data_IF_429881395379
#
_entry.id   IF_429881395379
#
_cell.length_a   1.000
_cell.length_b   1.000
_cell.length_c   1.000
_cell.angle_alpha   90.00
_cell.angle_beta   90.00
_cell.angle_gamma   90.00
#
_symmetry.space_group_name_H-M   'P 1'
#
loop_
_entity.id
_entity.type
_entity.pdbx_description
1 polymer ?
#
# COMPACT_ATOMS: atom_id res chain seq x y z
N UNK A 1 7.81 7.75 -13.34
CA UNK A 1 6.91 7.05 -14.55
C UNK A 1 6.15 7.81 -14.58
N UNK A 2 6.47 8.27 -16.14
CA UNK A 2 5.35 9.42 -15.98
C UNK A 2 3.45 8.89 -15.82
N UNK A 3 3.49 7.44 -16.00
CA UNK A 3 2.01 6.87 -16.43
C UNK A 3 1.67 5.89 -14.91
N UNK A 4 2.31 5.63 -14.11
CA UNK A 4 2.21 5.21 -12.53
C UNK A 4 2.87 5.77 -11.46
N UNK A 5 2.32 5.32 -10.16
CA UNK A 5 2.96 5.77 -9.01
C UNK A 5 2.77 4.76 -8.14
N UNK A 6 3.64 4.82 -7.34
CA UNK A 6 3.96 3.84 -6.11
C UNK A 6 4.25 4.11 -4.68
N UNK A 7 3.33 3.73 -3.58
CA UNK A 7 3.43 4.41 -2.66
C UNK A 7 3.74 3.25 -1.79
N UNK A 8 4.70 3.69 -0.41
CA UNK A 8 5.29 2.84 0.41
C UNK A 8 4.79 3.83 1.76
N UNK A 9 3.89 2.78 2.52
CA UNK A 9 3.27 3.18 3.61
C UNK A 9 4.21 2.57 4.82
N UNK A 10 5.09 2.99 5.54
CA UNK A 10 5.96 2.01 6.33
C UNK A 10 5.45 2.45 8.02
N UNK A 11 5.22 1.30 8.73
CA UNK A 11 5.40 1.55 10.32
C UNK A 11 6.49 1.23 10.88
N UNK A 12 7.47 1.42 11.45
CA UNK A 12 8.46 0.49 11.98
C UNK A 12 8.54 1.01 13.87
N UNK A 13 8.23 0.03 14.36
CA UNK A 13 8.27 -0.15 16.07
C UNK A 13 9.69 -1.00 16.32
N UNK A 14 10.41 -0.49 17.37
CA UNK A 14 11.46 -0.91 17.66
C UNK A 14 11.43 -0.75 19.28
N UNK A 15 11.08 -1.87 19.95
CA UNK A 15 11.60 -2.13 21.24
C UNK A 15 12.83 -2.68 22.37
N UNK A 16 13.38 -1.36 22.34
CA UNK A 16 15.37 -1.74 22.14
C UNK A 16 15.57 -3.24 23.24
N UNK A 17 16.09 -4.43 23.03
CA UNK A 17 16.34 -5.50 23.79
C UNK A 17 14.55 -6.49 24.05
N UNK A 18 13.64 -6.14 23.03
CA UNK A 18 12.21 -7.20 23.03
C UNK A 18 12.23 -7.22 21.83
N UNK A 19 11.72 -6.61 21.03
CA UNK A 19 11.58 -7.04 19.40
C UNK A 19 11.27 -5.73 18.51
N UNK A 20 11.99 -6.46 17.49
CA UNK A 20 11.53 -5.03 16.00
C UNK A 20 10.20 -5.78 15.34
N UNK A 21 9.96 -4.60 14.72
CA UNK A 21 7.80 -4.77 13.97
C UNK A 21 7.85 -3.68 12.54
N UNK A 22 7.85 -4.18 11.89
CA UNK A 22 7.32 -3.32 10.84
C UNK A 22 6.34 -4.09 9.58
N UNK A 23 5.65 -2.83 9.76
CA UNK A 23 4.37 -3.00 8.80
C UNK A 23 4.54 -2.23 7.57
N UNK A 24 4.24 -2.81 6.03
CA UNK A 24 4.21 -2.07 5.10
C UNK A 24 3.07 -2.21 4.51
N UNK A 25 2.44 -1.42 3.72
CA UNK A 25 1.37 -1.26 2.77
C UNK A 25 1.85 -0.35 1.75
N UNK A 26 2.05 -1.54 0.51
CA UNK A 26 2.58 -1.10 -1.04
C UNK A 26 1.47 -0.93 -2.11
N UNK A 27 1.18 0.82 -2.26
CA UNK A 27 0.29 0.62 -3.01
C UNK A 27 1.26 0.91 -4.74
N UNK A 28 0.50 0.45 -5.52
CA UNK A 28 0.71 0.13 -6.77
C UNK A 28 -0.42 1.13 -8.00
N UNK A 29 -0.51 1.33 -8.64
CA UNK A 29 -1.27 2.25 -9.72
C UNK A 29 -0.66 2.51 -11.64
N UNK A 30 -0.98 2.02 -12.19
CA UNK A 30 -0.92 2.41 -13.78
C UNK A 30 -1.62 3.22 -14.55
N UNK A 31 -1.87 4.28 -14.64
CA UNK A 31 -2.81 5.00 -15.24
C UNK A 31 -4.04 4.49 -16.07
N UNK A 32 -3.29 3.50 -17.07
CA UNK A 32 -4.61 2.76 -17.92
C UNK A 32 -5.26 1.56 -17.31
N UNK A 33 -5.10 1.77 -15.60
CA UNK A 33 -6.19 0.40 -15.05
C UNK A 33 -6.64 0.91 -14.03
N UNK A 34 -8.13 0.89 -13.81
CA UNK A 34 -9.17 1.12 -13.37
C UNK A 34 -9.18 0.26 -11.94
N UNK A 35 -7.97 0.26 -11.68
CA UNK A 35 -7.94 -0.25 -10.08
C UNK A 35 -6.18 0.05 -9.26
N UNK A 36 -6.14 -0.48 -8.33
CA UNK A 36 -4.82 -0.41 -7.44
C UNK A 36 -4.61 -1.58 -6.85
N UNK A 37 -3.20 -1.76 -6.88
CA UNK A 37 -2.86 -3.06 -5.79
C UNK A 37 -2.93 -2.66 -4.47
N UNK A 38 -2.80 -3.06 -3.59
CA UNK A 38 -2.59 -3.00 -2.38
C UNK A 38 -1.90 -4.44 -1.70
N UNK A 39 -0.54 -4.33 -1.29
CA UNK A 39 0.00 -5.09 -0.78
C UNK A 39 0.20 -4.72 0.82
N UNK A 40 -0.18 -5.19 1.69
CA UNK A 40 0.51 -5.00 3.28
C UNK A 40 0.71 -6.70 3.30
N UNK A 41 2.36 -6.27 4.23
CA UNK A 41 3.05 -7.09 4.81
C UNK A 41 3.28 -6.85 6.40
N UNK A 42 3.17 -7.58 7.33
CA UNK A 42 3.74 -7.74 8.22
C UNK A 42 4.78 -8.17 8.93
N UNK A 43 5.93 -7.75 9.24
CA UNK A 43 6.71 -8.69 9.98
C UNK A 43 7.23 -8.18 11.52
N UNK A 44 7.60 -9.11 11.68
CA UNK A 44 8.01 -9.06 13.54
C UNK A 44 9.24 -10.33 13.59
N UNK A 45 9.95 -9.77 14.71
CA UNK A 45 11.00 -10.85 15.41
C UNK A 45 11.54 -10.37 16.55
N UNK A 46 12.00 -11.34 17.56
CA UNK A 46 12.56 -10.72 18.53
C UNK A 46 13.81 -10.17 18.44
N UNK A 47 14.29 -9.50 19.06
CA UNK A 47 15.45 -9.26 19.27
C UNK A 47 16.70 -10.31 19.42
N UNK A 48 16.35 -11.13 20.18
CA UNK A 48 17.19 -12.25 20.48
C UNK A 48 17.38 -13.09 19.56
N UNK A 49 16.75 -13.33 18.44
CA UNK A 49 16.58 -13.96 17.19
C UNK A 49 17.31 -13.17 16.23
N UNK A 50 17.24 -12.03 16.51
CA UNK A 50 18.57 -10.96 15.39
C UNK A 50 19.98 -10.66 16.00
N UNK A 51 20.63 -11.55 16.71
CA UNK A 51 21.36 -11.39 17.69
C UNK A 51 22.97 -11.65 16.43
N UNK A 52 22.50 -12.10 15.26
CA UNK A 52 23.26 -12.02 14.34
C UNK A 52 23.52 -10.84 13.35
N UNK A 53 22.73 -10.31 13.37
CA UNK A 53 22.40 -8.64 13.29
C UNK A 53 23.15 -7.34 13.88
N UNK A 54 24.23 -6.90 12.67
CA UNK A 54 24.87 -5.97 13.89
C UNK A 54 23.62 -4.86 14.63
N UNK A 55 23.83 -4.23 15.97
CA UNK A 55 22.82 -3.02 16.29
C UNK A 55 22.96 -2.11 15.42
N UNK A 56 23.62 -1.83 14.63
CA UNK A 56 23.49 -0.06 14.14
C UNK A 56 22.61 -0.25 13.24
N UNK A 57 22.14 -1.58 12.72
CA UNK A 57 21.05 -1.77 11.57
C UNK A 57 20.06 -1.66 12.39
N UNK A 58 19.56 -1.92 13.43
CA UNK A 58 18.05 -1.90 14.18
C UNK A 58 17.69 -0.37 13.97
N UNK A 59 18.25 0.66 13.34
CA UNK A 59 18.06 2.03 13.60
C UNK A 59 17.49 2.15 11.84
N UNK A 60 18.03 1.46 11.05
CA UNK A 60 17.67 1.76 9.45
C UNK A 60 16.51 0.70 9.03
N UNK A 61 15.75 0.75 8.84
CA UNK A 61 13.99 -0.03 8.45
C UNK A 61 14.54 -0.75 7.06
N UNK A 62 14.85 -0.04 6.43
CA UNK A 62 15.12 -0.70 4.83
C UNK A 62 16.00 -1.62 4.78
N UNK A 63 17.18 -2.15 5.81
CA UNK A 63 17.71 -3.05 5.84
C UNK A 63 17.46 -3.97 6.88
N UNK A 64 16.65 -3.59 7.94
CA UNK A 64 16.05 -4.52 8.81
C UNK A 64 15.17 -5.40 8.17
N UNK A 65 14.13 -4.76 7.18
CA UNK A 65 13.15 -5.52 6.40
C UNK A 65 13.56 -6.96 5.92
N UNK A 66 15.06 -7.38 5.72
CA UNK A 66 15.09 -8.31 4.85
C UNK A 66 15.36 -9.46 5.99
N UNK A 67 15.79 -8.64 7.52
CA UNK A 67 16.27 -9.77 8.14
C UNK A 67 15.14 -10.40 9.15
N UNK A 68 13.74 -9.16 9.14
CA UNK A 68 12.38 -9.58 9.60
C UNK A 68 11.54 -10.53 9.21
N UNK A 69 11.38 -11.73 9.45
CA UNK A 69 10.55 -12.60 9.20
C UNK A 69 8.86 -11.98 8.78
N UNK A 70 8.48 -12.71 7.85
CA UNK A 70 7.03 -12.27 7.76
C UNK A 70 6.05 -12.99 8.61
N UNK A 71 5.04 -12.41 9.39
CA UNK A 71 4.34 -12.65 9.57
C UNK A 71 2.58 -12.85 8.99
N UNK A 72 2.55 -12.02 8.19
CA UNK A 72 1.00 -11.67 7.76
C UNK A 72 1.55 -11.07 6.14
N UNK A 73 1.19 -11.70 4.93
CA UNK A 73 0.67 -10.64 3.93
C UNK A 73 -0.88 -11.17 3.31
N UNK A 74 -1.09 -9.53 3.26
CA UNK A 74 -2.44 -9.35 2.44
C UNK A 74 -2.39 -8.91 1.48
N UNK A 75 -2.86 -9.15 -0.03
CA UNK A 75 -2.63 -8.62 -1.31
C UNK A 75 -4.36 -8.36 -1.79
N UNK A 76 -4.68 -7.01 -2.12
CA UNK A 76 -5.99 -6.89 -2.28
C UNK A 76 -5.94 -5.53 -3.75
N UNK A 77 -7.18 -6.49 -4.69
CA UNK A 77 -7.37 -5.56 -5.50
C UNK A 77 -8.71 -4.14 -5.41
N UNK A 78 -7.90 -2.90 -5.46
CA UNK A 78 -8.62 -1.92 -5.11
C UNK A 78 -9.55 -1.21 -6.14
N UNK A 79 -10.95 -1.69 -6.64
CA UNK A 79 -11.46 -1.26 -7.81
C UNK A 79 -11.96 0.02 -7.72
N UNK A 80 -12.08 1.05 -8.54
CA UNK A 80 -12.66 2.06 -9.19
C UNK A 80 -14.02 2.36 -8.88
N UNK A 81 -14.85 2.80 -8.23
CA UNK A 81 -16.24 2.89 -8.21
C UNK A 81 -16.89 3.15 -9.91
N UNK A 82 -17.83 2.63 -10.67
CA UNK A 82 -18.52 3.22 -11.51
C UNK A 82 -18.69 4.17 -11.61
N UNK A 83 -18.37 5.42 -12.68
CA UNK A 83 -18.63 6.54 -12.91
C UNK A 83 -20.50 6.77 -12.64
N UNK A 84 -21.23 6.80 -11.25
CA UNK A 84 -22.03 7.53 -11.38
C UNK A 84 -22.06 9.11 -12.25
N UNK A 85 -23.04 8.54 -13.66
CA UNK A 85 -23.03 9.78 -14.28
C UNK A 85 -24.43 10.14 -13.69
N UNK A 86 -24.25 11.45 -13.38
CA UNK A 86 -25.33 12.31 -12.60
C UNK A 86 -25.73 13.36 -14.05
N UNK A 87 -25.79 13.40 -14.79
CA UNK A 87 -26.93 14.21 -15.78
C UNK A 87 -28.18 13.66 -15.97
N UNK A 88 -29.13 14.26 -15.72
CA UNK A 88 -30.78 14.24 -15.50
C UNK A 88 -30.90 15.39 -16.63
N UNK A 89 -30.38 15.86 -17.53
CA UNK A 89 -30.77 17.18 -18.68
C UNK A 89 -30.40 16.47 -19.54
N UNK A 90 -31.34 15.82 -20.85
CA UNK A 90 -31.13 16.16 -22.05
C UNK A 90 -32.29 14.93 -22.63
N UNK A 91 -33.39 15.24 -22.13
CA UNK A 91 -34.79 14.94 -22.38
C UNK A 91 -35.47 16.20 -22.67
N UNK A 92 -35.61 16.93 -23.52
CA UNK A 92 -36.11 18.05 -24.42
C UNK A 92 -35.88 18.47 -25.95
N UNK A 93 -35.78 17.65 -26.75
CA UNK A 93 -35.99 17.93 -28.23
C UNK A 93 -36.79 18.88 -28.59
N UNK A 94 -36.45 20.00 -28.86
CA UNK A 94 -37.10 20.72 -30.11
C UNK A 94 -38.54 20.39 -30.09
N UNK A 95 -39.19 20.87 -30.24
CA UNK A 95 -40.92 20.66 -31.35
C UNK A 95 -40.42 22.05 -31.87
N UNK A 96 -40.44 21.80 -33.34
CA UNK A 96 -40.36 22.94 -33.96
C UNK A 96 -42.08 23.06 -34.32
N UNK A 97 -42.58 24.75 -34.66
CA UNK A 97 -43.44 24.99 -34.79
C UNK A 97 -44.36 24.51 -35.80
N UNK A 98 -45.83 24.44 -36.21
CA UNK A 98 -46.88 25.09 -36.04
C UNK A 98 -48.17 25.44 -35.69
#
# INVERSE_FOLDING_TARGET
>A
MPSSFFLLLRFFLRIDGVLIRMNDTRLYHEADKTYMIREYTSRESRIANLMHVPPSLFTEPNEMSQHLPIKETVCEKLLFPERIDQNPSDSQADEPVE
#
